data_IF_718668272716
#
_entry.id   IF_718668272716
#
_cell.length_a   1.000
_cell.length_b   1.000
_cell.length_c   1.000
_cell.angle_alpha   90.00
_cell.angle_beta   90.00
_cell.angle_gamma   90.00
#
_symmetry.space_group_name_H-M   'P 1'
#
loop_
_entity.id
_entity.type
_entity.pdbx_description
1 polymer ?
#
# COMPACT_ATOMS: atom_id res chain seq x y z
N UNK A 1 -16.99 14.31 26.72
CA UNK A 1 -16.05 14.82 25.92
C UNK A 1 -16.42 15.31 24.38
N UNK A 2 -15.64 16.86 23.96
CA UNK A 2 -16.22 17.25 22.42
C UNK A 2 -15.51 16.35 21.49
N UNK A 3 -16.47 15.13 20.78
CA UNK A 3 -16.02 14.65 19.47
C UNK A 3 -15.05 15.67 18.84
N UNK A 4 -13.81 15.57 18.32
CA UNK A 4 -13.37 16.56 17.51
C UNK A 4 -13.05 15.53 16.42
N UNK A 5 -14.07 15.95 15.28
CA UNK A 5 -13.97 15.52 14.17
C UNK A 5 -12.74 15.86 13.10
N UNK A 6 -12.24 14.76 12.51
CA UNK A 6 -11.06 15.11 11.14
C UNK A 6 -11.95 15.68 10.41
N UNK A 7 -11.03 16.14 9.75
CA UNK A 7 -11.28 16.81 8.15
C UNK A 7 -10.59 16.70 6.99
N UNK A 8 -10.32 16.61 5.84
CA UNK A 8 -9.23 16.60 4.99
C UNK A 8 -9.61 17.94 4.21
N UNK A 9 -8.76 18.74 4.25
CA UNK A 9 -8.71 20.10 3.60
C UNK A 9 -7.89 20.22 2.28
N UNK A 10 -8.53 20.17 0.94
CA UNK A 10 -7.75 19.97 -0.46
C UNK A 10 -6.37 21.21 0.04
N UNK A 11 -5.32 20.93 -0.56
CA UNK A 11 -4.50 22.29 -0.18
C UNK A 11 -4.08 22.31 -1.87
N UNK A 12 -4.37 21.29 -2.71
CA UNK A 12 -3.51 21.42 -3.95
C UNK A 12 -3.95 20.59 -4.91
N UNK A 13 -3.86 20.71 -6.08
CA UNK A 13 -4.36 20.06 -7.19
C UNK A 13 -3.28 20.16 -8.63
N UNK A 14 -2.47 18.88 -8.90
CA UNK A 14 -1.99 18.79 -9.85
C UNK A 14 -2.06 17.76 -11.27
N UNK A 15 -1.92 18.48 -12.19
CA UNK A 15 -2.53 17.50 -13.31
C UNK A 15 -1.78 17.03 -13.99
N UNK A 16 -0.92 15.71 -13.81
CA UNK A 16 0.10 15.06 -15.07
C UNK A 16 -0.52 14.54 -16.38
N UNK A 17 -1.35 15.01 -16.81
CA UNK A 17 -2.17 14.30 -17.93
C UNK A 17 -1.83 13.08 -18.60
N UNK A 18 -1.71 12.09 -17.22
CA UNK A 18 -1.92 10.34 -17.61
C UNK A 18 -2.02 9.89 -16.56
N UNK A 19 -3.08 9.04 -16.54
CA UNK A 19 -3.28 8.30 -15.43
C UNK A 19 -2.29 7.82 -14.24
N UNK A 20 -1.96 7.95 -12.52
CA UNK A 20 -1.03 7.52 -11.99
C UNK A 20 -1.68 5.78 -11.99
N UNK A 21 -0.50 5.23 -11.51
CA UNK A 21 -0.44 3.23 -11.50
C UNK A 21 0.13 3.49 -10.06
N UNK A 22 0.95 4.25 -9.47
CA UNK A 22 1.23 4.09 -8.45
C UNK A 22 2.01 5.49 -7.73
N UNK A 23 2.58 5.42 -6.58
CA UNK A 23 2.68 6.57 -5.83
C UNK A 23 3.45 6.30 -4.54
N UNK A 24 4.54 7.30 -4.44
CA UNK A 24 5.20 6.91 -3.05
C UNK A 24 5.79 8.17 -2.64
N UNK A 25 5.51 8.45 -0.87
CA UNK A 25 5.83 9.69 -0.28
C UNK A 25 6.82 9.45 -0.22
N UNK A 26 8.06 10.97 -0.36
CA UNK A 26 9.23 10.78 0.33
C UNK A 26 8.80 10.77 2.07
N UNK A 27 10.14 10.24 2.28
CA UNK A 27 10.07 10.19 4.38
C UNK A 27 10.07 11.53 4.42
N UNK A 28 10.18 12.56 4.30
CA UNK A 28 9.94 13.83 5.01
C UNK A 28 8.28 14.39 4.24
N UNK A 29 7.92 13.85 3.75
CA UNK A 29 6.42 14.00 3.20
C UNK A 29 6.18 15.37 2.35
N UNK A 30 7.37 15.94 2.01
CA UNK A 30 7.53 16.76 0.92
C UNK A 30 7.51 16.76 -0.35
N UNK A 31 7.71 15.36 -0.55
CA UNK A 31 7.72 15.08 -2.08
C UNK A 31 6.73 13.86 -2.74
N UNK A 32 6.38 13.48 -3.66
CA UNK A 32 5.93 12.42 -3.99
C UNK A 32 6.65 11.80 -5.35
N UNK A 33 6.76 10.71 -5.51
CA UNK A 33 7.21 10.00 -6.97
C UNK A 33 6.29 9.26 -7.46
N UNK A 34 5.61 9.76 -8.61
CA UNK A 34 4.93 8.74 -9.38
C UNK A 34 4.93 8.19 -10.29
N UNK A 35 4.67 6.82 -10.74
CA UNK A 35 4.89 6.18 -12.15
C UNK A 35 3.54 6.29 -12.75
N UNK A 36 3.34 6.65 -13.91
CA UNK A 36 2.18 7.12 -14.74
C UNK A 36 2.10 5.48 -15.69
N UNK A 37 0.94 5.55 -16.05
CA UNK A 37 0.22 4.79 -16.65
C UNK A 37 0.96 4.30 -18.15
N UNK A 38 1.58 5.67 -19.14
CA UNK A 38 2.11 5.37 -20.16
C UNK A 38 3.46 5.46 -20.18
N UNK A 39 4.15 5.25 -18.79
CA UNK A 39 5.51 4.74 -18.20
C UNK A 39 6.20 6.51 -18.13
N UNK A 40 5.43 6.97 -17.91
CA UNK A 40 6.12 8.38 -17.38
C UNK A 40 6.24 8.58 -15.93
N UNK A 41 7.40 9.03 -15.75
CA UNK A 41 7.91 9.02 -13.73
C UNK A 41 7.77 11.12 -13.62
N UNK A 42 6.97 10.95 -12.69
CA UNK A 42 6.89 12.20 -12.21
C UNK A 42 7.18 12.16 -10.45
N UNK A 43 8.25 13.67 -10.21
CA UNK A 43 8.36 13.90 -9.12
C UNK A 43 7.44 15.33 -8.87
N UNK A 44 6.69 15.08 -7.84
CA UNK A 44 5.72 16.63 -7.15
C UNK A 44 6.64 16.89 -6.34
N UNK A 45 7.12 17.98 -6.25
CA UNK A 45 7.66 18.95 -5.09
C UNK A 45 6.16 19.73 -4.32
N UNK A 46 6.23 19.57 -3.17
CA UNK A 46 5.34 20.19 -2.07
C UNK A 46 6.03 21.57 -1.28
N UNK A 47 7.16 21.61 -1.55
CA UNK A 47 7.60 22.65 -0.77
C UNK A 47 7.68 24.37 -0.80
N UNK A 48 7.02 24.39 -2.13
CA UNK A 48 6.73 25.65 -2.26
C UNK A 48 5.40 26.03 -2.31
N UNK A 49 5.65 27.78 -2.36
CA UNK A 49 3.92 28.22 -2.47
C UNK A 49 2.68 27.02 -3.18
N UNK A 50 3.31 26.70 -4.50
CA UNK A 50 2.33 25.76 -5.12
C UNK A 50 3.12 24.10 -5.61
N UNK A 51 2.64 23.47 -5.69
CA UNK A 51 3.43 22.11 -6.06
C UNK A 51 4.29 22.14 -7.58
N UNK A 52 5.41 21.90 -7.58
CA UNK A 52 6.16 21.97 -8.95
C UNK A 52 6.48 20.34 -9.41
N UNK A 53 6.11 19.80 -10.53
CA UNK A 53 6.24 18.89 -11.36
C UNK A 53 7.26 18.61 -11.89
N UNK A 54 8.49 17.77 -11.93
CA UNK A 54 9.61 17.14 -12.57
C UNK A 54 9.14 15.73 -13.66
N UNK A 55 9.42 15.71 -14.41
CA UNK A 55 9.25 14.37 -15.36
C UNK A 55 11.08 13.72 -15.08
N UNK A 56 11.12 12.61 -14.94
CA UNK A 56 12.24 12.05 -14.30
C UNK A 56 12.93 11.03 -15.14
N UNK A 57 12.17 10.31 -15.96
CA UNK A 57 12.49 9.26 -16.62
C UNK A 57 11.07 8.59 -17.12
N UNK A 58 11.08 7.51 -17.63
CA UNK A 58 10.53 6.66 -18.22
C UNK A 58 10.62 5.15 -18.40
N UNK A 59 9.44 4.34 -17.88
CA UNK A 59 9.65 2.78 -18.57
C UNK A 59 8.47 2.91 -19.85
N UNK A 60 9.23 1.75 -20.34
CA UNK A 60 8.97 1.66 -21.43
C UNK A 60 7.03 0.64 -21.89
N UNK A 61 6.18 0.82 -22.25
CA UNK A 61 5.21 0.61 -22.47
C UNK A 61 4.29 0.67 -20.98
N UNK A 62 4.86 1.24 -20.26
CA UNK A 62 3.70 1.57 -18.77
C UNK A 62 4.83 1.61 -17.52
N UNK A 63 4.54 2.63 -16.43
CA UNK A 63 4.80 2.13 -15.11
C UNK A 63 4.45 1.28 -14.62
N UNK A 64 4.88 0.24 -13.48
CA UNK A 64 4.22 -0.84 -12.33
C UNK A 64 4.09 -0.30 -11.26
N UNK A 65 5.19 0.09 -10.56
CA UNK A 65 5.35 0.26 -9.14
C UNK A 65 6.67 1.05 -8.61
N UNK A 66 6.57 1.58 -7.73
CA UNK A 66 7.43 2.91 -7.11
C UNK A 66 7.57 2.92 -5.59
N UNK A 67 8.90 3.22 -5.50
CA UNK A 67 8.88 2.90 -3.67
C UNK A 67 10.42 3.78 -3.47
N UNK A 68 10.30 4.75 -2.42
CA UNK A 68 11.09 5.49 -1.96
C UNK A 68 12.03 4.70 -0.62
N UNK A 69 13.09 5.19 -0.38
CA UNK A 69 13.88 4.41 0.53
C UNK A 69 13.69 5.00 1.96
N UNK A 70 13.45 4.58 2.97
CA UNK A 70 12.96 5.41 4.48
C UNK A 70 14.21 6.00 4.69
N UNK A 71 15.18 5.73 4.52
CA UNK A 71 16.05 7.12 4.29
C UNK A 71 16.45 8.78 3.61
N UNK A 72 15.29 8.28 3.08
CA UNK A 72 15.51 9.46 1.60
C UNK A 72 16.11 9.84 0.36
N UNK A 73 17.85 8.85 0.97
CA UNK A 73 18.62 8.95 -0.28
C UNK A 73 18.09 8.75 -2.03
N UNK A 74 17.31 7.62 -2.04
CA UNK A 74 17.06 7.00 -2.96
C UNK A 74 15.64 6.42 -3.18
N UNK A 75 15.11 6.34 -4.24
CA UNK A 75 13.91 5.41 -5.04
C UNK A 75 14.30 4.24 -6.03
N UNK A 76 13.03 3.42 -5.80
CA UNK A 76 13.67 2.52 -7.27
C UNK A 76 11.86 2.91 -7.65
N UNK A 77 12.20 2.32 -9.20
CA UNK A 77 11.03 2.26 -10.04
C UNK A 77 10.86 1.30 -11.15
N UNK A 78 9.86 0.55 -11.28
CA UNK A 78 9.82 -0.83 -12.81
C UNK A 78 8.74 -0.51 -13.61
N UNK A 79 8.84 -1.04 -14.66
CA UNK A 79 7.78 -1.11 -15.38
C UNK A 79 7.54 -2.38 -16.00
N UNK A 80 6.38 -2.00 -17.05
CA UNK A 80 6.58 -3.11 -17.99
C UNK A 80 7.37 -3.59 -19.22
N UNK A 81 8.33 -2.84 -19.06
CA UNK A 81 9.72 -2.98 -20.09
C UNK A 81 10.51 -4.37 -19.61
N UNK A 82 10.78 -4.61 -18.33
CA UNK A 82 11.03 -5.56 -17.58
C UNK A 82 12.22 -4.82 -16.31
N UNK A 83 12.53 -3.65 -16.89
CA UNK A 83 13.36 -2.97 -16.01
C UNK A 83 12.68 -1.98 -14.55
N UNK A 84 14.08 -2.62 -13.61
CA UNK A 84 13.96 -2.14 -12.43
C UNK A 84 15.12 -0.56 -12.54
N UNK A 85 14.97 0.39 -12.18
CA UNK A 85 16.06 1.79 -11.97
C UNK A 85 15.78 2.05 -10.41
N UNK A 86 17.34 2.25 -10.04
CA UNK A 86 17.64 2.52 -8.51
C UNK A 86 17.82 3.88 -9.12
N UNK A 87 17.55 4.91 -8.69
CA UNK A 87 17.20 6.84 -8.51
C UNK A 87 18.15 7.24 -7.18
N UNK A 88 19.36 8.19 -7.72
CA UNK A 88 19.48 9.05 -6.34
C UNK A 88 19.01 9.87 -6.16
N UNK A 89 17.54 10.09 -5.32
CA UNK A 89 16.61 10.96 -4.52
C UNK A 89 17.45 12.76 -5.21
N UNK A 90 18.79 12.90 -5.01
CA UNK A 90 19.11 14.79 -4.84
C UNK A 90 19.56 14.88 -6.49
N UNK A 91 20.13 13.74 -7.07
CA UNK A 91 20.62 14.37 -8.57
C UNK A 91 19.17 13.99 -9.65
N UNK A 92 18.73 12.75 -9.22
CA UNK A 92 18.06 12.54 -9.93
C UNK A 92 18.58 11.30 -11.38
N UNK A 93 19.49 11.28 -11.23
CA UNK A 93 20.59 10.12 -11.84
C UNK A 93 19.94 8.91 -11.44
N UNK A 94 19.80 7.73 -12.53
CA UNK A 94 19.60 6.48 -12.13
C UNK A 94 20.41 5.58 -12.68
N UNK A 95 20.70 3.88 -11.98
CA UNK A 95 20.92 3.08 -13.16
C UNK A 95 20.32 1.43 -13.18
N UNK A 96 20.08 1.20 -14.00
CA UNK A 96 19.61 -0.10 -13.89
C UNK A 96 19.78 -1.30 -13.09
N UNK A 97 19.02 -1.87 -12.11
CA UNK A 97 19.37 -2.84 -11.58
C UNK A 97 19.05 -4.11 -11.91
N UNK A 98 18.12 -4.32 -12.55
CA UNK A 98 17.33 -5.49 -13.58
C UNK A 98 16.47 -5.07 -14.73
N UNK A 99 17.14 -6.16 -15.91
CA UNK A 99 16.51 -6.02 -17.25
C UNK A 99 16.58 -7.23 -17.60
N UNK A 100 15.04 -7.65 -17.87
CA UNK A 100 14.61 -9.02 -18.18
C UNK A 100 13.19 -9.11 -19.26
N UNK A 101 13.04 -9.77 -19.96
CA UNK A 101 11.90 -9.71 -20.72
C UNK A 101 10.22 -9.92 -20.14
N UNK A 102 10.50 -10.06 -18.72
CA UNK A 102 9.51 -10.08 -17.97
C UNK A 102 8.85 -8.70 -16.36
N UNK A 103 7.26 -8.25 -16.89
CA UNK A 103 7.08 -7.21 -15.92
C UNK A 103 7.39 -7.19 -13.84
N UNK A 104 8.51 -6.27 -13.86
CA UNK A 104 8.45 -6.13 -12.41
C UNK A 104 7.59 -5.61 -11.65
N UNK A 105 6.52 -6.30 -10.95
CA UNK A 105 5.08 -5.86 -10.96
C UNK A 105 5.37 -5.26 -9.32
N UNK A 106 6.05 -5.27 -8.47
CA UNK A 106 5.79 -5.26 -7.06
C UNK A 106 7.52 -4.56 -6.29
N UNK A 107 7.82 -3.71 -6.20
CA UNK A 107 8.76 -3.24 -5.35
C UNK A 107 8.50 -2.79 -4.04
N UNK A 108 9.62 -2.98 -3.06
CA UNK A 108 9.18 -2.54 -1.60
C UNK A 108 10.30 -2.58 -1.08
N UNK A 109 10.85 -0.98 -0.30
CA UNK A 109 11.87 -1.30 0.89
C UNK A 109 11.38 -1.50 1.91
N UNK A 110 12.64 -2.21 2.36
CA UNK A 110 12.36 -2.57 3.96
C UNK A 110 12.36 -1.04 4.90
N UNK A 111 12.01 -1.24 6.94
CA UNK A 111 11.61 -0.44 6.84
C UNK A 111 12.91 0.54 7.48
N UNK A 112 13.84 -0.17 7.81
CA UNK A 112 15.40 0.25 7.93
C UNK A 112 15.75 0.90 6.73
N UNK A 113 15.51 0.93 5.62
CA UNK A 113 15.51 1.36 4.03
C UNK A 113 16.76 0.70 3.73
N UNK A 114 17.46 -0.04 4.37
CA UNK A 114 18.73 -1.32 4.10
C UNK A 114 18.70 -2.28 2.84
N UNK A 115 17.20 -2.66 2.26
CA UNK A 115 16.61 -3.77 1.72
C UNK A 115 15.91 -3.12 0.86
N UNK A 116 15.81 -3.77 -1.07
CA UNK A 116 14.70 -3.08 -1.78
C UNK A 116 14.46 -4.73 -1.81
N UNK A 117 13.18 -4.83 -2.14
CA UNK A 117 12.76 -6.38 -2.56
C UNK A 117 12.14 -5.96 -4.02
N UNK A 118 12.41 -7.11 -5.28
CA UNK A 118 11.76 -6.49 -5.88
C UNK A 118 11.05 -8.27 -6.34
N UNK A 119 9.89 -8.12 -6.63
CA UNK A 119 8.94 -9.14 -7.09
C UNK A 119 8.46 -9.43 -9.17
N UNK A 120 9.04 -10.11 -9.47
CA UNK A 120 8.91 -10.78 -11.01
C UNK A 120 8.37 -12.27 -10.95
N UNK A 121 6.95 -12.18 -11.03
CA UNK A 121 6.09 -13.19 -11.44
C UNK A 121 6.80 -14.48 -10.41
N UNK A 122 7.21 -15.69 -10.53
CA UNK A 122 6.87 -16.70 -8.91
C UNK A 122 8.66 -16.14 -8.42
N UNK A 123 9.15 -14.97 -8.71
CA UNK A 123 10.71 -14.49 -8.29
C UNK A 123 10.84 -13.53 -7.53
N UNK A 124 11.22 -13.72 -6.34
CA UNK A 124 11.82 -12.82 -5.71
C UNK A 124 13.13 -12.31 -5.30
N UNK A 125 13.34 -11.38 -5.49
CA UNK A 125 15.38 -10.69 -5.17
C UNK A 125 14.53 -9.97 -4.44
N UNK A 126 16.43 -9.63 -3.74
CA UNK A 126 16.82 -8.80 -2.38
C UNK A 126 17.87 -8.35 -2.75
N UNK A 127 17.64 -6.45 -2.92
CA UNK A 127 19.19 -5.89 -3.51
C UNK A 127 19.42 -4.99 -2.10
N UNK A 128 20.67 -5.03 -1.85
CA UNK A 128 20.82 -3.90 -0.44
C UNK A 128 20.96 -2.57 -1.23
N UNK A 129 20.91 -1.80 -0.18
CA UNK A 129 20.88 -0.03 -0.59
C UNK A 129 22.15 0.36 -1.53
N UNK A 130 23.02 -0.12 -1.61
CA UNK A 130 23.66 -0.10 -2.54
C UNK A 130 23.35 -0.90 -4.66
N UNK A 131 22.20 -1.21 -4.28
CA UNK A 131 21.62 -2.37 -5.14
C UNK A 131 22.80 -3.99 -5.72
N UNK A 132 23.43 -3.92 -4.69
CA UNK A 132 23.63 -5.36 -4.90
C UNK A 132 23.18 -6.44 -4.44
N UNK A 133 22.65 -7.72 -5.68
CA UNK A 133 21.87 -8.34 -5.58
C UNK A 133 22.34 -9.56 -4.16
N UNK A 134 21.37 -9.69 -3.33
CA UNK A 134 22.05 -10.33 -1.59
C UNK A 134 21.03 -11.64 -1.51
N UNK A 135 20.29 -11.93 -2.04
CA UNK A 135 19.44 -12.49 -1.84
C UNK A 135 18.45 -12.82 -3.34
N UNK A 136 17.70 -14.20 -3.63
CA UNK A 136 16.80 -14.65 -4.78
C UNK A 136 16.13 -15.78 -3.93
N UNK A 137 14.62 -15.93 -4.28
CA UNK A 137 13.52 -16.67 -3.63
C UNK A 137 13.11 -16.97 -5.25
N UNK A 138 13.17 -18.51 -5.66
CA UNK A 138 12.66 -18.86 -6.93
C UNK A 138 11.68 -19.97 -6.86
N UNK A 139 11.27 -20.17 -5.45
CA UNK A 139 10.17 -21.03 -5.16
C UNK A 139 8.90 -21.18 -4.68
N UNK A 140 8.31 -19.99 -5.39
CA UNK A 140 6.72 -19.46 -5.21
C UNK A 140 6.09 -20.47 -5.76
N UNK A 141 5.26 -20.96 -5.37
CA UNK A 141 4.25 -21.44 -6.24
C UNK A 141 3.07 -21.05 -7.34
N UNK A 142 3.54 -20.01 -7.70
CA UNK A 142 3.04 -19.35 -9.03
C UNK A 142 3.73 -17.63 -9.20
N UNK A 143 2.92 -16.93 -9.76
CA UNK A 143 2.57 -15.57 -9.44
C UNK A 143 2.76 -14.64 -8.17
N UNK A 144 3.99 -14.01 -7.92
CA UNK A 144 3.89 -13.43 -6.74
C UNK A 144 2.41 -12.20 -6.81
N UNK A 145 1.95 -12.19 -6.03
CA UNK A 145 0.58 -11.29 -6.23
C UNK A 145 0.62 -9.99 -5.34
N UNK A 146 1.79 -10.51 -4.43
CA UNK A 146 1.55 -8.96 -3.39
C UNK A 146 2.90 -9.37 -2.60
N UNK A 147 3.87 -8.47 -2.07
CA UNK A 147 5.02 -8.33 -1.03
C UNK A 147 4.62 -7.54 0.17
N UNK A 148 4.95 -8.04 1.44
CA UNK A 148 5.20 -6.67 2.43
C UNK A 148 6.46 -7.13 3.19
N UNK A 149 7.12 -6.82 3.66
CA UNK A 149 7.92 -6.69 4.63
C UNK A 149 7.59 -6.55 6.07
N UNK A 150 7.78 -7.31 7.04
CA UNK A 150 7.17 -7.90 8.35
C UNK A 150 7.81 -6.66 8.87
N UNK A 151 6.93 -5.58 9.91
CA UNK A 151 7.58 -4.74 10.83
C UNK A 151 7.99 -5.48 11.69
N UNK A 152 9.54 -4.43 12.16
CA UNK A 152 10.04 -5.04 13.26
C UNK A 152 11.34 -6.32 13.53
N UNK A 153 11.07 -6.96 11.74
CA UNK A 153 12.00 -7.85 11.48
C UNK A 153 12.66 -8.02 9.88
N UNK A 154 13.94 -8.72 9.64
CA UNK A 154 13.98 -8.69 8.55
C UNK A 154 13.37 -9.77 7.77
N UNK A 155 12.19 -9.68 7.83
CA UNK A 155 11.30 -10.60 7.21
C UNK A 155 10.78 -9.97 5.97
N UNK A 156 10.72 -10.87 4.84
CA UNK A 156 9.26 -10.52 3.59
C UNK A 156 8.50 -11.27 3.77
N UNK A 157 7.22 -11.21 3.51
CA UNK A 157 6.01 -11.69 2.86
C UNK A 157 6.06 -11.77 1.46
N UNK A 158 5.73 -12.76 1.01
CA UNK A 158 5.65 -13.24 -0.77
C UNK A 158 4.27 -13.98 -0.46
N UNK A 159 3.25 -13.26 -1.07
CA UNK A 159 1.72 -14.29 -1.30
C UNK A 159 1.12 -14.52 -2.57
N UNK A 160 1.14 -15.79 -3.41
CA UNK A 160 0.87 -16.30 -4.69
C UNK A 160 -0.35 -17.12 -4.30
N UNK A 161 -0.21 -17.85 -5.31
CA UNK A 161 -0.97 -19.64 -5.09
C UNK A 161 -0.90 -20.20 -4.12
N UNK A 162 -1.55 -20.93 -2.97
CA UNK A 162 -0.97 -21.78 -2.12
C UNK A 162 -0.49 -21.23 -0.87
N UNK A 163 -0.72 -19.68 -0.77
CA UNK A 163 -0.62 -19.81 0.47
C UNK A 163 0.34 -18.22 0.72
N UNK A 164 1.25 -18.02 1.57
CA UNK A 164 2.61 -17.16 1.76
C UNK A 164 3.57 -17.70 2.17
N UNK A 165 4.73 -17.12 1.19
CA UNK A 165 6.46 -17.47 2.19
C UNK A 165 6.85 -16.25 2.49
N UNK A 166 7.54 -16.89 3.81
CA UNK A 166 8.05 -15.51 4.66
C UNK A 166 9.09 -15.79 4.63
N UNK A 167 10.41 -14.73 4.14
CA UNK A 167 11.55 -14.95 3.78
C UNK A 167 12.26 -14.16 4.98
N UNK A 168 12.97 -15.08 5.48
CA UNK A 168 14.17 -14.18 6.39
C UNK A 168 15.31 -14.24 5.67
N UNK A 169 16.39 -13.02 5.98
CA UNK A 169 17.63 -12.84 5.27
C UNK A 169 18.79 -12.92 5.69
N UNK A 170 18.39 -12.99 7.16
CA UNK A 170 19.72 -12.85 8.65
C UNK A 170 19.00 -13.41 9.40
N UNK A 171 20.26 -14.48 10.12
CA UNK A 171 21.90 -14.38 9.77
C UNK A 171 22.00 -15.60 8.27
N UNK A 172 21.58 -16.24 7.63
CA UNK A 172 21.33 -17.29 6.96
C UNK A 172 19.71 -16.50 5.95
N UNK A 173 19.51 -16.73 4.92
CA UNK A 173 18.32 -17.24 4.25
C UNK A 173 17.69 -18.41 4.36
N UNK A 174 16.19 -18.46 5.33
CA UNK A 174 15.51 -19.26 5.55
C UNK A 174 14.01 -18.85 4.52
N UNK A 175 13.23 -19.61 4.76
CA UNK A 175 12.05 -19.72 4.55
C UNK A 175 10.90 -20.41 5.01
N UNK A 176 9.76 -19.54 5.60
CA UNK A 176 8.96 -20.35 6.42
C UNK A 176 7.51 -20.35 5.81
N UNK A 177 7.23 -21.56 5.18
CA UNK A 177 5.74 -21.69 4.19
C UNK A 177 4.37 -21.85 4.86
N UNK A 178 3.59 -20.85 4.48
CA UNK A 178 2.11 -20.74 5.68
C UNK A 178 1.14 -21.15 4.05
N UNK A 179 0.91 -22.33 4.57
CA UNK A 179 -0.07 -23.35 3.16
C UNK A 179 -1.51 -22.75 3.54
N UNK A 180 -2.15 -22.57 2.13
CA UNK A 180 -3.60 -22.40 2.38
C UNK A 180 -3.93 -22.65 0.64
N UNK A 181 -5.10 -23.52 0.47
CA UNK A 181 -5.28 -23.65 -0.06
C UNK A 181 -5.81 -22.75 -1.53
N UNK A 182 -6.38 -21.67 -1.03
CA UNK A 182 -6.93 -20.43 -1.86
C UNK A 182 -5.72 -19.87 -2.75
N UNK A 183 -6.14 -18.76 -3.60
CA UNK A 183 -5.37 -17.47 -3.82
C UNK A 183 -5.02 -16.46 -2.65
N UNK A 184 -3.72 -16.52 -2.39
CA UNK A 184 -3.99 -14.86 -1.42
C UNK A 184 -3.56 -13.82 -2.89
N UNK A 185 -4.05 -12.31 -2.71
CA UNK A 185 -4.15 -11.43 -3.62
C UNK A 185 -3.55 -10.51 -2.85
N UNK A 186 -3.81 -10.16 -1.32
CA UNK A 186 -2.88 -9.00 -0.83
C UNK A 186 -2.01 -9.94 0.53
N UNK A 187 -1.22 -8.79 0.45
CA UNK A 187 -0.35 -9.29 1.74
C UNK A 187 -0.15 -7.95 2.69
N UNK A 188 -0.82 -7.75 4.06
CA UNK A 188 -0.96 -6.72 5.20
C UNK A 188 -0.32 -7.54 6.30
N UNK A 189 0.67 -7.28 6.71
CA UNK A 189 1.31 -7.12 7.91
C UNK A 189 0.35 -6.34 9.80
N UNK A 190 0.32 -6.72 10.26
CA UNK A 190 -0.12 -6.05 11.74
C UNK A 190 0.91 -5.07 12.41
N UNK A 191 1.16 -3.84 12.59
CA UNK A 191 2.41 -2.81 12.77
C UNK A 191 2.89 -3.34 13.65
N UNK A 192 2.83 -4.40 14.74
CA UNK A 192 3.80 -5.30 15.85
C UNK A 192 4.13 -6.26 15.06
N UNK A 193 4.25 -6.56 13.69
CA UNK A 193 4.50 -7.84 13.04
C UNK A 193 3.96 -9.45 13.44
N UNK A 194 3.05 -9.61 14.31
CA UNK A 194 2.73 -10.70 14.97
C UNK A 194 1.50 -11.38 14.30
N UNK A 195 1.25 -10.25 13.05
CA UNK A 195 -0.41 -10.91 12.09
C UNK A 195 0.06 -11.11 10.73
N UNK A 196 -0.25 -11.56 10.15
CA UNK A 196 -0.28 -11.31 8.42
C UNK A 196 -1.71 -11.46 7.99
N UNK A 197 -2.31 -11.30 6.88
CA UNK A 197 -3.40 -11.21 6.63
C UNK A 197 -3.68 -11.12 4.80
N UNK A 198 -4.33 -11.57 4.63
CA UNK A 198 -4.22 -12.14 3.31
C UNK A 198 -5.81 -11.94 2.65
N UNK A 199 -6.05 -11.16 1.60
CA UNK A 199 -7.19 -11.30 0.54
C UNK A 199 -7.35 -12.42 0.19
N UNK A 200 -8.39 -13.29 -0.27
CA UNK A 200 -8.71 -14.55 -0.91
C UNK A 200 -9.10 -13.53 -2.56
N UNK A 201 -8.84 -14.40 -3.49
CA UNK A 201 -9.73 -14.82 -4.53
C UNK A 201 -11.04 -15.63 -4.61
N UNK A 202 -11.28 -16.49 -3.51
CA UNK A 202 -12.21 -17.45 -3.24
C UNK A 202 -12.96 -16.24 -1.82
N UNK A 203 -13.35 -15.04 -2.08
CA UNK A 203 -14.34 -14.27 -1.29
C UNK A 203 -13.76 -14.48 0.33
N UNK A 204 -12.85 -14.50 1.05
CA UNK A 204 -12.76 -14.65 2.06
C UNK A 204 -11.58 -13.27 2.59
N UNK A 205 -10.83 -13.51 3.36
CA UNK A 205 -9.87 -13.08 4.20
C UNK A 205 -9.05 -14.09 5.05
N UNK A 206 -8.04 -14.58 4.54
CA UNK A 206 -7.13 -15.62 5.93
C UNK A 206 -5.82 -14.62 6.22
N UNK A 207 -5.79 -15.49 7.76
CA UNK A 207 -4.88 -14.31 8.37
C UNK A 207 -4.24 -15.29 8.99
N UNK A 208 -2.75 -15.43 9.02
CA UNK A 208 -2.03 -16.00 10.36
C UNK A 208 -1.28 -15.32 11.72
N UNK A 209 -1.82 -15.71 12.74
CA UNK A 209 -1.00 -15.24 13.92
C UNK A 209 0.26 -16.15 14.21
N UNK A 210 1.37 -15.18 13.71
CA UNK A 210 2.44 -16.07 13.92
C UNK A 210 3.43 -16.41 15.49
N UNK A 211 2.82 -15.36 15.99
CA UNK A 211 2.99 -15.27 17.59
C UNK A 211 2.31 -16.48 18.28
N UNK A 212 0.89 -17.11 18.17
CA UNK A 212 0.40 -17.68 18.66
C UNK A 212 0.45 -19.05 17.82
N UNK A 213 1.01 -19.08 16.58
CA UNK A 213 0.80 -20.43 16.47
C UNK A 213 -0.13 -20.40 15.34
N UNK A 214 -1.51 -19.86 15.18
CA UNK A 214 -2.53 -20.14 14.44
C UNK A 214 -2.99 -19.31 13.04
N UNK A 215 -3.62 -19.70 13.13
CA UNK A 215 -4.75 -19.38 11.65
C UNK A 215 -6.18 -19.63 11.70
N UNK A 216 -6.60 -18.78 10.92
CA UNK A 216 -8.43 -18.22 10.82
C UNK A 216 -8.79 -17.87 9.23
N UNK A 217 -9.68 -17.88 9.04
CA UNK A 217 -10.75 -17.49 7.73
C UNK A 217 -11.48 -16.91 7.94
N UNK A 218 -11.97 -15.48 7.11
CA UNK A 218 -13.00 -14.91 7.43
C UNK A 218 -13.85 -15.16 6.10
N UNK A 219 -15.50 -15.41 6.06
CA UNK A 219 -15.65 -15.73 5.27
C UNK A 219 -17.03 -14.71 4.91
N UNK A 220 -17.62 -14.81 3.71
CA UNK A 220 -19.06 -14.02 3.53
C UNK A 220 -19.24 -12.67 2.81
N UNK A 221 -17.81 -12.86 2.14
CA UNK A 221 -17.53 -11.59 1.46
C UNK A 221 -18.20 -11.49 -0.43
N UNK A 222 -18.93 -10.70 -0.62
CA UNK A 222 -19.85 -10.56 -2.07
C UNK A 222 -18.47 -11.08 -3.01
N UNK A 223 -17.50 -11.28 -3.00
CA UNK A 223 -16.55 -11.18 -4.13
C UNK A 223 -15.20 -11.71 -3.45
N UNK A 224 -14.02 -11.07 -4.53
CA UNK A 224 -12.83 -11.56 -4.20
C UNK A 224 -12.32 -9.92 -3.11
N UNK A 225 -11.61 -10.84 -2.08
CA UNK A 225 -11.13 -9.38 -1.29
C UNK A 225 -9.71 -9.19 -1.99
N UNK A 226 -9.95 -7.42 -2.47
CA UNK A 226 -8.51 -7.11 -2.90
C UNK A 226 -7.85 -5.95 -1.97
N UNK A 227 -8.62 -5.75 -1.40
CA UNK A 227 -7.86 -4.71 -0.41
C UNK A 227 -7.75 -4.83 1.22
N UNK A 228 -6.45 -5.00 1.90
CA UNK A 228 -6.66 -5.29 3.00
C UNK A 228 -5.67 -4.47 3.89
N UNK A 229 -5.90 -3.91 4.98
CA UNK A 229 -4.79 -2.56 5.35
C UNK A 229 -4.82 -3.00 7.17
N UNK A 230 -3.84 -3.05 8.25
CA UNK A 230 -4.27 -2.83 9.19
C UNK A 230 -4.32 -1.28 9.91
N UNK A 231 -4.48 -1.01 11.03
CA UNK A 231 -4.71 0.80 11.60
C UNK A 231 -3.13 0.36 12.15
N UNK A 232 -2.99 1.66 11.96
CA UNK A 232 -1.16 1.97 12.76
C UNK A 232 -1.24 1.38 14.45
N UNK A 233 -2.48 1.34 15.26
CA UNK A 233 -2.35 0.81 16.53
C UNK A 233 -2.54 -0.40 16.80
N UNK A 234 -2.53 -1.54 15.54
CA UNK A 234 -3.34 -2.69 15.68
C UNK A 234 -4.37 -3.34 16.30
N UNK A 235 -5.20 -2.35 16.21
CA UNK A 235 -6.30 -2.31 16.63
C UNK A 235 -7.57 -2.78 15.73
N UNK A 236 -7.61 -2.71 14.52
CA UNK A 236 -8.01 -3.03 13.41
C UNK A 236 -7.48 -3.50 11.96
N UNK A 237 -8.33 -4.71 11.46
CA UNK A 237 -7.93 -5.35 10.25
C UNK A 237 -9.21 -4.66 9.67
N UNK A 238 -8.89 -3.79 8.50
CA UNK A 238 -9.86 -3.14 7.33
C UNK A 238 -9.62 -3.78 6.31
N UNK A 239 -10.73 -4.59 5.42
CA UNK A 239 -11.09 -5.28 4.56
C UNK A 239 -11.80 -5.04 3.36
N UNK A 240 -11.94 -5.00 1.60
CA UNK A 240 -12.70 -4.53 0.72
C UNK A 240 -12.99 -5.62 -0.40
N UNK A 241 -14.48 -5.36 -0.25
CA UNK A 241 -15.22 -6.42 -1.39
C UNK A 241 -16.26 -6.10 -2.02
N UNK A 242 -16.28 -5.74 -3.36
CA UNK A 242 -17.39 -4.96 -3.85
C UNK A 242 -17.14 -3.90 -3.82
N UNK A 243 -18.53 -3.24 -3.08
CA UNK A 243 -18.84 -2.07 -2.54
C UNK A 243 -18.63 -1.75 -0.60
N UNK A 244 -18.36 -3.14 -0.42
CA UNK A 244 -17.96 -3.13 1.32
C UNK A 244 -17.00 -2.90 1.72
N UNK A 245 -16.91 -2.21 3.24
CA UNK A 245 -15.96 -1.84 3.71
C UNK A 245 -16.44 -3.07 5.28
N UNK A 246 -15.24 -3.82 5.58
CA UNK A 246 -15.79 -4.79 6.71
C UNK A 246 -14.16 -4.67 7.41
N UNK A 247 -14.47 -4.18 9.40
CA UNK A 247 -13.38 -3.35 10.16
C UNK A 247 -13.31 -4.92 10.91
N UNK A 248 -12.40 -5.60 11.32
CA UNK A 248 -12.24 -6.71 11.92
C UNK A 248 -11.87 -5.98 13.80
N UNK A 249 -12.12 -6.19 14.46
CA UNK A 249 -11.23 -5.98 15.74
C UNK A 249 -10.28 -7.02 15.84
N UNK A 250 -9.11 -6.50 15.95
CA UNK A 250 -7.73 -7.38 16.05
C UNK A 250 -7.07 -7.23 17.54
N UNK A 251 -7.51 -7.08 18.20
CA UNK A 251 -7.22 -7.31 19.94
C UNK A 251 -7.21 -8.32 20.08
N UNK A 252 -5.95 -9.05 20.92
CA UNK A 252 -6.23 -10.24 21.67
C UNK A 252 -5.34 -11.45 20.83
N UNK A 253 -5.54 -12.28 20.57
CA UNK A 253 -5.46 -13.17 19.49
C UNK A 253 -5.88 -13.42 17.95
N UNK A 254 -6.57 -11.92 17.77
CA UNK A 254 -6.88 -11.72 16.74
C UNK A 254 -8.41 -11.47 16.23
N UNK A 255 -9.03 -11.38 14.98
CA UNK A 255 -10.27 -11.69 14.43
C UNK A 255 -11.39 -12.14 14.96
N UNK A 256 -10.85 -13.34 15.09
CA UNK A 256 -11.97 -15.00 15.61
C UNK A 256 -12.74 -14.44 16.43
N UNK A 257 -14.04 -14.57 16.24
CA UNK A 257 -15.01 -14.63 17.66
C UNK A 257 -15.44 -13.09 17.67
N UNK A 258 -14.46 -11.77 16.70
CA UNK A 258 -14.67 -10.70 17.11
C UNK A 258 -16.01 -10.07 15.91
N UNK A 259 -17.15 -9.34 16.54
CA UNK A 259 -18.18 -8.83 15.42
C UNK A 259 -17.36 -7.91 14.78
N UNK A 260 -17.91 -8.10 13.54
CA UNK A 260 -17.54 -7.42 12.16
C UNK A 260 -18.15 -5.93 12.11
N UNK A 261 -17.53 -4.75 12.02
CA UNK A 261 -18.16 -3.61 11.57
C UNK A 261 -18.04 -3.44 10.13
N UNK A 262 -19.38 -3.56 9.34
CA UNK A 262 -19.62 -2.71 8.23
C UNK A 262 -19.62 -1.64 7.68
N UNK A 263 -19.16 -1.07 6.79
CA UNK A 263 -18.84 0.10 6.39
C UNK A 263 -19.65 0.70 5.48
N UNK A 264 -20.90 1.07 4.48
CA UNK A 264 -21.55 1.06 3.66
C UNK A 264 -21.64 1.99 2.82
N UNK A 265 -21.07 3.31 2.32
CA UNK A 265 -21.76 4.18 2.04
C UNK A 265 -21.52 4.46 0.50
N UNK A 266 -20.50 3.40 -0.17
CA UNK A 266 -19.97 3.40 -1.27
C UNK A 266 -20.77 2.98 -2.45
N UNK A 267 -20.99 3.39 -3.35
CA UNK A 267 -22.10 2.46 -4.13
C UNK A 267 -22.19 1.81 -5.54
N UNK A 268 -20.59 1.87 -5.58
CA UNK A 268 -19.94 1.04 -6.24
C UNK A 268 -18.47 0.13 -5.76
N UNK A 269 -18.06 -0.58 -6.74
CA UNK A 269 -16.83 -1.25 -6.38
C UNK A 269 -15.42 0.01 -5.87
N UNK A 270 -14.99 -0.66 -4.49
CA UNK A 270 -13.90 -0.11 -3.78
C UNK A 270 -13.00 -0.20 -4.72
N UNK A 271 -11.94 0.72 -4.77
CA UNK A 271 -10.75 1.04 -5.78
C UNK A 271 -9.39 0.78 -4.59
N UNK A 272 -9.48 1.81 -3.31
CA UNK A 272 -8.62 2.25 -2.42
C UNK A 272 -8.73 1.67 -1.01
N UNK A 273 -8.10 1.37 -0.21
CA UNK A 273 -8.49 1.12 1.21
C UNK A 273 -7.07 1.65 2.14
N UNK A 274 -6.77 2.61 3.07
CA UNK A 274 -5.66 2.78 3.69
C UNK A 274 -5.87 3.46 4.59
N UNK A 275 -4.83 2.80 6.07
CA UNK A 275 -5.37 3.31 7.23
C UNK A 275 -4.03 4.50 7.10
N UNK A 276 -4.33 5.23 8.28
CA UNK A 276 -3.59 6.59 8.64
C UNK A 276 -2.19 5.56 9.21
N UNK A 277 -1.29 5.78 9.05
CA UNK A 277 0.28 5.01 9.40
C UNK A 277 0.38 4.89 10.72
N UNK A 278 -0.33 5.98 11.95
CA UNK A 278 -0.08 5.89 13.33
C UNK A 278 -1.27 5.84 13.83
N UNK A 279 -2.65 5.71 13.07
CA UNK A 279 -3.88 6.10 13.90
C UNK A 279 -4.62 4.94 12.96
N UNK A 280 -6.22 5.33 13.94
CA UNK A 280 -7.40 4.70 13.15
C UNK A 280 -8.38 5.73 12.40
N UNK A 281 -8.20 6.66 11.55
CA UNK A 281 -8.11 6.55 10.72
C UNK A 281 -8.32 6.08 8.94
N UNK A 282 -9.24 5.38 8.63
CA UNK A 282 -9.36 4.57 7.52
C UNK A 282 -10.14 5.63 6.50
N UNK A 283 -9.25 5.98 5.26
CA UNK A 283 -9.51 6.63 3.99
C UNK A 283 -10.22 5.37 3.14
N UNK A 284 -11.06 5.47 2.38
CA UNK A 284 -11.27 4.53 1.54
C UNK A 284 -12.12 5.43 -0.16
N UNK A 285 -11.90 4.93 -0.94
CA UNK A 285 -12.05 5.05 -2.30
C UNK A 285 -12.89 4.20 -3.15
N UNK A 286 -13.62 4.32 -4.35
CA UNK A 286 -14.34 3.78 -5.30
C UNK A 286 -14.64 4.04 -6.72
N UNK A 287 -14.99 3.36 -7.99
CA UNK A 287 -15.34 4.15 -8.65
C UNK A 287 -16.96 4.75 -8.72
N UNK A 288 -17.53 5.11 -7.64
CA UNK A 288 -18.33 6.12 -7.27
C UNK A 288 -18.02 7.57 -7.26
N UNK A 289 -16.47 7.28 -7.47
CA UNK A 289 -15.55 9.01 -7.21
C UNK A 289 -15.70 9.38 -6.09
N UNK A 290 -15.93 8.68 -5.10
CA UNK A 290 -15.77 9.35 -3.36
C UNK A 290 -14.78 8.77 -3.08
N UNK A 291 -14.04 9.74 -2.47
CA UNK A 291 -13.15 10.20 -1.52
C UNK A 291 -13.96 9.74 0.04
N UNK A 292 -13.72 9.08 1.06
CA UNK A 292 -14.43 8.44 2.23
C UNK A 292 -13.38 8.76 3.34
N UNK A 293 -13.39 9.46 4.57
CA UNK A 293 -12.50 9.63 5.74
C UNK A 293 -13.63 8.62 6.31
N UNK A 294 -13.32 7.37 7.26
CA UNK A 294 -14.02 7.11 8.44
C UNK A 294 -12.85 6.80 9.68
N UNK A 295 -13.96 6.66 10.92
CA UNK A 295 -13.39 6.81 11.93
C UNK A 295 -14.30 5.70 12.64
N UNK A 296 -13.67 4.19 12.43
CA UNK A 296 -14.44 3.03 13.33
C UNK A 296 -14.58 2.69 14.35
N UNK A 297 -13.67 3.04 15.09
CA UNK A 297 -13.94 3.60 16.42
C UNK A 297 -15.04 4.11 17.33
N UNK A 298 -15.79 5.04 16.13
CA UNK A 298 -16.52 5.84 16.35
C UNK A 298 -17.60 5.80 15.94
N UNK A 299 -18.13 5.34 14.58
CA UNK A 299 -19.56 5.31 13.93
C UNK A 299 -19.11 4.52 12.56
N UNK A 300 -20.28 4.27 11.98
CA UNK A 300 -20.10 3.48 11.05
C UNK A 300 -20.30 4.28 9.51
N UNK A 301 -20.50 5.98 10.11
CA UNK A 301 -20.92 6.57 9.04
C UNK A 301 -19.56 7.63 8.44
N UNK A 302 -19.25 7.91 7.26
CA UNK A 302 -18.07 8.55 7.18
C UNK A 302 -17.92 9.55 7.75
N UNK A 303 -16.60 10.72 8.91
CA UNK A 303 -16.56 11.57 9.33
C UNK A 303 -16.64 12.88 8.32
N UNK A 304 -15.94 12.78 6.73
CA UNK A 304 -15.35 13.36 5.98
C UNK A 304 -15.78 12.95 4.71
N UNK A 305 -16.02 13.75 3.53
CA UNK A 305 -16.12 13.27 2.06
C UNK A 305 -15.63 14.42 1.49
N UNK A 306 -15.04 13.80 -0.04
CA UNK A 306 -14.66 14.58 -1.29
C UNK A 306 -15.50 13.86 -2.44
N UNK A 307 -15.61 14.57 -3.28
CA UNK A 307 -15.81 14.04 -4.73
C UNK A 307 -14.73 14.60 -5.90
N UNK A 308 -14.21 13.46 -6.66
CA UNK A 308 -13.21 13.68 -7.49
C UNK A 308 -13.73 13.76 -8.74
N UNK A 309 -13.07 14.07 -9.39
CA UNK A 309 -13.31 14.56 -11.18
C UNK A 309 -13.21 13.17 -11.67
N UNK A 310 -13.02 12.01 -11.46
CA UNK A 310 -13.02 10.96 -12.52
C UNK A 310 -12.66 9.85 -11.37
N UNK A 311 -12.48 8.28 -11.25
CA UNK A 311 -12.30 7.18 -10.53
C UNK A 311 -11.22 7.09 -9.84
N UNK A 312 -10.89 7.32 -8.77
CA UNK A 312 -9.79 7.16 -7.97
C UNK A 312 -8.84 5.68 -8.31
N UNK A 313 -7.59 6.04 -8.72
CA UNK A 313 -6.94 4.80 -8.89
C UNK A 313 -5.47 4.81 -7.42
N UNK A 314 -5.24 5.94 -7.44
CA UNK A 314 -4.38 5.61 -5.94
C UNK A 314 -4.99 6.55 -4.72
N UNK A 315 -4.38 5.75 -3.83
CA UNK A 315 -5.09 6.46 -2.15
C UNK A 315 -3.97 6.39 -1.68
N UNK A 316 -2.98 7.87 -1.11
CA UNK A 316 -1.45 7.37 0.35
C UNK A 316 -1.57 8.05 1.01
N UNK A 317 -1.22 7.71 2.10
CA UNK A 317 -1.15 8.63 3.44
C UNK A 317 0.21 9.03 3.42
N UNK A 318 0.85 10.12 3.67
CA UNK A 318 2.17 10.30 3.77
C UNK A 318 2.38 9.93 4.87
N UNK A 319 4.21 9.85 4.92
CA UNK A 319 4.99 9.31 6.43
C UNK A 319 4.31 9.82 7.83
N UNK A 320 3.88 10.76 8.21
CA UNK A 320 3.58 11.18 8.95
C UNK A 320 1.95 11.21 9.79
N UNK A 321 1.56 11.10 8.47
CA UNK A 321 -0.30 10.98 9.06
C UNK A 321 -0.98 12.26 8.60
N UNK A 322 -0.06 13.33 8.05
CA UNK A 322 -0.83 14.34 7.68
C UNK A 322 -1.53 14.99 6.86
N UNK A 323 -1.20 14.08 5.67
CA UNK A 323 -1.11 14.61 4.10
C UNK A 323 -2.25 13.68 3.60
N UNK A 324 -2.82 13.01 2.96
CA UNK A 324 -3.19 12.52 2.63
C UNK A 324 -3.59 12.42 0.56
N UNK A 325 -2.92 12.02 0.24
CA UNK A 325 -2.46 11.88 -1.59
C UNK A 325 -3.82 11.37 -2.27
N UNK A 326 -4.56 11.92 -2.80
CA UNK A 326 -5.55 10.98 -3.86
C UNK A 326 -5.39 11.32 -5.33
N UNK A 327 -5.23 10.05 -6.62
CA UNK A 327 -4.79 10.60 -7.83
C UNK A 327 -6.03 9.73 -8.50
N UNK A 328 -6.45 10.35 -9.66
CA UNK A 328 -7.49 9.87 -10.28
C UNK A 328 -7.09 9.44 -11.96
N UNK A 329 -7.96 8.61 -12.46
CA UNK A 329 -7.93 7.96 -13.95
C UNK A 329 -7.22 9.48 -15.08
N UNK A 330 -7.94 10.40 -14.66
CA UNK A 330 -7.97 11.89 -15.56
C UNK A 330 -6.39 12.06 -15.65
N UNK A 331 -5.46 11.59 -14.23
CA UNK A 331 -3.98 12.25 -14.08
C UNK A 331 -4.33 13.18 -12.71
N UNK A 332 -5.28 13.60 -12.82
CA UNK A 332 -5.12 14.48 -11.76
C UNK A 332 -4.98 14.26 -10.15
N UNK A 333 -3.49 14.76 -9.53
CA UNK A 333 -3.21 14.25 -8.35
C UNK A 333 -4.02 15.43 -7.28
N UNK A 334 -4.85 15.04 -6.08
CA UNK A 334 -5.29 16.14 -4.99
C UNK A 334 -4.60 15.85 -3.97
N UNK A 335 -3.68 16.68 -3.34
CA UNK A 335 -3.31 16.31 -2.46
C UNK A 335 -4.35 17.05 -0.68
N UNK A 336 -4.72 16.81 0.32
CA UNK A 336 -5.56 17.02 1.53
C UNK A 336 -4.59 17.10 2.41
N UNK A 337 -4.89 18.41 3.46
CA UNK A 337 -4.54 18.07 5.26
C UNK A 337 -5.28 17.90 5.59
N UNK A 338 -5.36 17.05 6.79
CA UNK A 338 -5.29 16.46 7.79
C UNK A 338 -5.67 17.54 8.78
N UNK A 339 -6.93 17.99 8.94
CA UNK A 339 -7.47 19.15 10.51
C UNK A 339 -8.07 18.34 11.27
N UNK A 340 -7.87 18.80 12.31
CA UNK A 340 -8.83 18.20 13.89
C UNK A 340 -9.52 19.41 14.09
N UNK A 341 -10.88 19.82 13.99
CA UNK A 341 -11.76 20.59 14.12
C UNK A 341 -11.79 20.62 15.28
N UNK A 342 -11.64 21.44 16.57
CA UNK A 342 -12.49 21.49 17.61
C UNK A 342 -14.05 22.11 17.45
N UNK A 343 -14.95 21.10 17.83
CA UNK A 343 -16.74 21.37 17.64
C UNK A 343 -16.75 23.06 18.07
N UNK A 344 -17.11 24.18 17.70
CA UNK A 344 -17.30 24.97 17.61
C UNK A 344 -18.52 25.21 19.02
N UNK A 345 -18.48 25.64 20.00
CA UNK A 345 -19.14 25.82 20.96
C UNK A 345 -20.12 26.22 20.84
#
# INVERSE_FOLDING_TARGET
MSSRTPRLARQARVDLQDFPVDAAWSPDSARVLVGLGEGGLALVDLGGAEPAVKGIGRHAGGALAVAWQSGGARFATSGQDGRVLLWDARTLESRELVAQSQWCEHLAYSRDGKWLAVAVRGQLRIFDAEGVERARFDNQPGVINAIAWRPKALEIAAVSQGGANIHELEPRPDTLALRWSAACLTAAWSPDGRMLASGLRENGVHYWNLAAGTQSEMKGYPGKVTLTCFSGNNRYLATGAGESIVVWSTGGDGPEGSEALQLKEHSDKLTQLTFQPEGTLLASDAHDRQMLLWQPAQNTSPGDTDLLGEEVALLRWSHDGRQLLAGDRAGVLSFYALSVSSAAR
#
